data_IF_546266402012
#
_entry.id   IF_546266402012
#
_cell.length_a   1.000
_cell.length_b   1.000
_cell.length_c   1.000
_cell.angle_alpha   90.00
_cell.angle_beta   90.00
_cell.angle_gamma   90.00
#
_symmetry.space_group_name_H-M   'P 1'
#
loop_
_entity.id
_entity.type
_entity.pdbx_description
1 polymer ?
#
# COMPACT_ATOMS: atom_id res chain seq x y z
N UNK A 1 -5.33 -19.89 14.71
CA UNK A 1 -4.76 -20.09 13.32
C UNK A 1 -2.87 -20.78 12.89
N UNK A 2 -2.99 -21.40 11.99
CA UNK A 2 -1.80 -21.85 12.19
C UNK A 2 -0.80 -21.55 12.67
N UNK A 3 0.38 -21.72 13.06
CA UNK A 3 1.70 -20.89 12.99
C UNK A 3 2.45 -20.91 11.81
N UNK A 4 2.05 -21.80 11.02
CA UNK A 4 3.10 -22.26 9.44
C UNK A 4 2.17 -21.46 9.07
N UNK A 5 1.00 -21.64 8.90
CA UNK A 5 0.03 -20.75 8.17
C UNK A 5 0.06 -19.17 7.62
N UNK A 6 0.02 -19.22 9.31
CA UNK A 6 0.23 -17.64 9.03
C UNK A 6 1.66 -16.82 8.60
N UNK A 7 2.89 -17.42 9.15
CA UNK A 7 3.96 -17.53 8.85
C UNK A 7 4.16 -17.29 6.95
N UNK A 8 3.88 -18.42 6.25
CA UNK A 8 3.65 -18.35 4.78
C UNK A 8 2.82 -18.23 3.86
N UNK A 9 1.58 -17.56 4.56
CA UNK A 9 0.27 -17.44 3.76
C UNK A 9 -0.42 -15.72 3.99
N UNK A 10 0.46 -15.52 4.98
CA UNK A 10 0.12 -13.91 6.04
C UNK A 10 1.33 -13.21 5.58
N UNK A 11 1.85 -13.54 6.60
CA UNK A 11 3.46 -12.68 6.34
C UNK A 11 4.13 -12.44 5.69
N UNK A 12 4.01 -13.86 4.53
CA UNK A 12 5.54 -14.15 3.70
C UNK A 12 4.38 -14.87 2.09
N UNK A 13 4.35 -14.02 1.48
CA UNK A 13 3.44 -14.17 0.23
C UNK A 13 4.58 -14.45 -0.55
N UNK A 14 5.03 -15.62 -1.15
CA UNK A 14 6.04 -16.29 -2.38
C UNK A 14 4.98 -15.83 -3.49
N UNK A 15 6.51 -15.59 -4.42
CA UNK A 15 5.62 -15.60 -6.03
C UNK A 15 4.20 -16.19 -6.94
N UNK A 16 4.81 -17.84 -6.32
CA UNK A 16 3.90 -19.14 -6.97
C UNK A 16 2.40 -18.66 -6.33
N UNK A 17 2.37 -18.24 -4.87
CA UNK A 17 1.19 -17.88 -3.95
C UNK A 17 0.41 -16.84 -4.45
N UNK A 18 1.07 -15.96 -4.74
CA UNK A 18 0.25 -14.51 -5.92
C UNK A 18 -0.01 -14.90 -6.73
N UNK A 19 0.78 -15.64 -7.90
CA UNK A 19 0.01 -16.11 -9.29
C UNK A 19 -1.18 -17.03 -8.86
N UNK A 20 -0.51 -18.08 -8.34
CA UNK A 20 -1.64 -18.75 -8.20
C UNK A 20 -3.02 -18.29 -7.86
N UNK A 21 -3.62 -17.25 -6.62
CA UNK A 21 -4.34 -16.70 -6.49
C UNK A 21 -4.87 -15.95 -7.60
N UNK A 22 -4.65 -15.76 -8.89
CA UNK A 22 -5.17 -15.12 -9.85
C UNK A 22 -6.60 -16.44 -10.07
N UNK A 23 -7.75 -15.14 -10.37
CA UNK A 23 -9.02 -15.58 -10.78
C UNK A 23 -8.94 -16.49 -12.35
N UNK A 24 -9.12 -17.77 -12.61
CA UNK A 24 -8.66 -18.21 -14.08
C UNK A 24 -10.00 -17.66 -15.14
N UNK A 25 -10.68 -17.41 -14.21
CA UNK A 25 -11.88 -17.04 -15.41
C UNK A 25 -11.94 -15.45 -15.80
N UNK A 26 -10.71 -14.79 -15.37
CA UNK A 26 -11.21 -13.74 -15.67
C UNK A 26 -9.65 -13.87 -16.89
N UNK A 27 -10.07 -13.52 -18.07
CA UNK A 27 -9.10 -13.62 -19.30
C UNK A 27 -7.45 -13.26 -18.96
N UNK A 28 -7.60 -12.28 -18.67
CA UNK A 28 -6.13 -10.99 -18.36
C UNK A 28 -6.15 -11.74 -17.09
N UNK A 29 -6.37 -12.18 -16.69
CA UNK A 29 -5.88 -13.09 -15.38
C UNK A 29 -4.83 -14.59 -16.04
N UNK A 30 -5.52 -15.06 -16.51
CA UNK A 30 -5.28 -16.41 -17.24
C UNK A 30 -3.51 -15.96 -18.11
N UNK A 31 -4.14 -15.06 -18.64
CA UNK A 31 -2.89 -14.43 -19.33
C UNK A 31 -1.64 -13.90 -18.24
N UNK A 32 -1.72 -12.84 -17.78
CA UNK A 32 -0.69 -13.55 -16.68
C UNK A 32 -0.01 -14.72 -16.25
N UNK A 33 -0.82 -15.42 -15.48
CA UNK A 33 -0.61 -16.33 -14.69
C UNK A 33 0.29 -17.34 -15.76
N UNK A 34 -0.19 -17.26 -16.90
CA UNK A 34 0.71 -18.52 -18.29
C UNK A 34 2.34 -17.63 -18.20
N UNK A 35 2.04 -16.04 -18.20
CA UNK A 35 3.25 -15.52 -18.48
C UNK A 35 4.03 -15.80 -17.13
N UNK A 36 4.04 -16.30 -16.28
CA UNK A 36 4.70 -16.64 -14.98
C UNK A 36 5.24 -17.84 -15.17
N UNK A 37 4.22 -18.66 -15.62
CA UNK A 37 4.56 -20.38 -15.81
C UNK A 37 5.69 -20.21 -16.73
N UNK A 38 5.62 -19.20 -18.02
CA UNK A 38 6.35 -19.81 -19.18
C UNK A 38 7.48 -18.34 -19.12
N UNK A 39 7.79 -17.65 -18.53
CA UNK A 39 8.61 -16.42 -18.42
C UNK A 39 8.70 -16.12 -17.45
N UNK A 40 8.62 -16.73 -16.07
CA UNK A 40 8.88 -16.19 -14.83
C UNK A 40 8.26 -14.93 -14.78
N UNK A 41 8.66 -14.21 -13.37
CA UNK A 41 8.23 -13.07 -12.35
C UNK A 41 7.80 -12.03 -13.11
N UNK A 42 9.01 -11.33 -13.75
CA UNK A 42 9.23 -10.38 -14.81
C UNK A 42 8.34 -10.26 -15.55
N UNK A 43 7.91 -11.32 -16.00
CA UNK A 43 7.26 -11.07 -17.91
C UNK A 43 5.49 -11.29 -16.92
N UNK A 44 5.24 -11.99 -16.06
CA UNK A 44 3.86 -11.67 -15.58
C UNK A 44 3.85 -10.52 -14.83
N UNK A 45 4.20 -10.04 -14.39
CA UNK A 45 4.16 -8.62 -13.44
C UNK A 45 4.14 -7.38 -14.50
N UNK A 46 5.28 -7.61 -15.46
CA UNK A 46 5.03 -6.53 -16.89
C UNK A 46 3.71 -6.97 -17.19
N UNK A 47 2.77 -7.89 -17.51
CA UNK A 47 2.11 -8.23 -18.33
C UNK A 47 0.66 -7.74 -17.77
N UNK A 48 0.89 -8.06 -15.75
CA UNK A 48 -0.70 -7.53 -15.47
C UNK A 48 -0.36 -6.16 -14.73
N UNK A 49 0.81 -5.34 -14.65
CA UNK A 49 0.57 -3.71 -14.79
C UNK A 49 0.23 -3.07 -15.85
N UNK A 50 0.86 -3.69 -16.99
CA UNK A 50 -0.22 -3.19 -18.81
C UNK A 50 -1.18 -3.48 -18.24
N UNK A 51 -1.93 -4.52 -18.02
CA UNK A 51 -3.19 -4.51 -17.75
C UNK A 51 -4.02 -3.89 -16.77
N UNK A 52 -3.91 -3.61 -15.48
CA UNK A 52 -4.06 -2.82 -14.42
C UNK A 52 -4.17 -1.44 -15.05
N UNK A 53 -3.68 -0.68 -15.48
CA UNK A 53 -3.28 0.46 -16.24
C UNK A 53 -4.29 0.96 -17.14
N UNK A 54 -4.23 0.06 -18.56
CA UNK A 54 -5.38 0.20 -19.39
C UNK A 54 -6.46 -0.11 -18.78
N UNK A 55 -7.17 -1.28 -17.64
CA UNK A 55 -8.53 -1.21 -17.28
C UNK A 55 -8.93 0.19 -16.28
N UNK A 56 -7.97 1.03 -15.81
CA UNK A 56 -8.09 1.88 -14.76
C UNK A 56 -8.20 3.18 -15.45
N UNK A 57 -7.11 3.22 -17.04
CA UNK A 57 -7.42 4.44 -17.85
C UNK A 57 -8.85 4.34 -17.77
N UNK A 58 -9.49 3.25 -18.37
CA UNK A 58 -10.91 3.10 -19.37
C UNK A 58 -12.31 3.44 -18.51
N UNK A 59 -11.85 2.65 -16.69
CA UNK A 59 -13.31 2.96 -15.47
C UNK A 59 -13.12 4.54 -15.28
N UNK A 60 -12.46 5.61 -16.08
CA UNK A 60 -12.53 6.77 -15.52
C UNK A 60 -12.33 7.19 -14.03
N UNK A 61 -11.62 5.92 -13.25
CA UNK A 61 -11.56 5.95 -11.49
C UNK A 61 -10.53 7.00 -10.64
N UNK A 62 -10.00 7.66 -12.25
CA UNK A 62 -9.50 9.21 -12.16
C UNK A 62 -10.74 10.08 -11.26
N UNK A 63 -11.29 9.85 -11.32
CA UNK A 63 -12.88 10.91 -11.40
C UNK A 63 -13.61 10.58 -10.29
N UNK A 64 -13.94 9.75 -9.18
CA UNK A 64 -14.73 8.90 -8.45
C UNK A 64 -14.47 8.16 -7.00
N UNK A 65 -13.06 8.34 -6.64
CA UNK A 65 -12.59 7.80 -5.23
C UNK A 65 -13.08 9.40 -4.89
N UNK A 66 -13.76 9.79 -3.81
CA UNK A 66 -13.73 10.68 -2.37
C UNK A 66 -12.26 10.99 -1.91
N UNK A 67 -12.06 12.31 -2.45
CA UNK A 67 -10.91 13.45 -2.74
C UNK A 67 -10.86 13.55 -1.18
N UNK A 68 -9.58 12.53 -0.96
CA UNK A 68 -8.95 12.26 0.88
C UNK A 68 -10.26 12.40 1.92
N UNK A 69 -9.69 12.96 3.02
CA UNK A 69 -10.32 13.64 4.25
C UNK A 69 -11.62 14.56 3.87
N UNK A 70 -12.61 14.03 4.13
CA UNK A 70 -13.78 15.42 3.35
C UNK A 70 -14.02 16.16 4.11
N UNK A 71 -13.50 16.38 5.72
CA UNK A 71 -13.16 17.49 6.35
C UNK A 71 -11.72 18.72 5.81
N UNK A 72 -11.16 18.15 5.07
CA UNK A 72 -9.94 19.15 4.77
C UNK A 72 -10.10 20.16 3.37
N UNK A 73 -9.91 21.29 3.08
CA UNK A 73 -10.40 22.10 1.98
C UNK A 73 -8.86 21.22 0.97
N UNK A 74 -8.88 22.03 -0.07
CA UNK A 74 -7.71 21.49 -1.05
C UNK A 74 -6.85 22.04 -0.80
N UNK A 75 -6.35 23.07 -0.15
CA UNK A 75 -5.10 23.61 0.11
C UNK A 75 -4.35 22.97 1.27
N UNK A 76 -5.17 22.62 2.29
CA UNK A 76 -5.04 21.76 3.76
C UNK A 76 -4.27 20.52 2.97
N UNK A 77 -4.78 20.17 2.49
CA UNK A 77 -4.65 18.65 1.89
C UNK A 77 -3.55 18.53 1.26
N UNK A 78 -3.09 19.49 0.10
CA UNK A 78 -1.74 19.44 -0.21
C UNK A 78 -0.61 20.11 0.62
N UNK A 79 -0.83 20.91 1.81
CA UNK A 79 -0.11 20.97 2.72
C UNK A 79 0.28 19.92 3.85
N UNK A 80 -1.10 19.40 4.11
CA UNK A 80 -0.49 17.66 4.53
C UNK A 80 0.58 17.19 3.59
N UNK A 81 0.13 16.43 2.55
CA UNK A 81 0.39 15.98 1.63
C UNK A 81 2.30 16.46 1.40
N UNK A 82 2.96 17.40 1.77
CA UNK A 82 4.04 18.12 1.54
C UNK A 82 4.44 18.21 3.02
N UNK A 83 3.85 17.98 3.73
CA UNK A 83 4.29 17.42 5.44
C UNK A 83 4.65 15.94 5.53
N UNK A 84 3.99 14.94 4.76
CA UNK A 84 3.89 13.41 4.51
C UNK A 84 5.41 13.38 3.67
N UNK A 85 5.61 14.39 2.47
CA UNK A 85 6.45 13.98 1.51
C UNK A 85 7.95 14.67 1.95
N UNK A 86 7.70 15.48 2.90
CA UNK A 86 9.35 15.79 3.99
C UNK A 86 9.42 15.15 5.34
N UNK A 87 8.81 13.93 5.13
CA UNK A 87 8.30 12.69 5.93
C UNK A 87 8.52 13.48 8.21
N UNK A 88 7.59 14.48 7.93
CA UNK A 88 7.12 15.25 9.04
C UNK A 88 5.75 14.16 8.83
N UNK A 89 5.77 13.34 9.82
CA UNK A 89 4.27 12.80 9.87
C UNK A 89 3.35 12.51 11.31
N UNK A 90 2.25 12.99 11.01
CA UNK A 90 1.13 13.23 11.77
C UNK A 90 0.53 11.60 12.26
N UNK A 91 0.83 11.50 13.51
CA UNK A 91 0.49 9.99 14.27
C UNK A 91 -0.84 10.39 15.03
N UNK A 92 -0.99 9.31 15.82
CA UNK A 92 -1.88 9.50 16.61
C UNK A 92 -1.85 10.82 17.81
N UNK A 93 -3.51 11.11 18.24
CA UNK A 93 -3.39 12.57 18.88
C UNK A 93 -3.08 13.94 17.84
N UNK A 94 -2.81 13.31 17.39
CA UNK A 94 -2.19 15.09 16.50
C UNK A 94 -0.05 15.36 16.48
N UNK A 95 0.12 14.28 17.74
CA UNK A 95 1.38 14.20 17.21
C UNK A 95 2.19 14.19 15.89
N UNK A 96 3.46 15.18 15.65
CA UNK A 96 4.31 14.99 14.98
C UNK A 96 5.37 14.15 14.83
N UNK A 97 5.92 13.66 14.27
CA UNK A 97 7.39 13.03 14.59
C UNK A 97 7.80 12.93 12.78
N UNK A 98 8.95 13.99 13.17
CA UNK A 98 10.14 14.65 11.76
C UNK A 98 11.15 13.24 11.72
N UNK A 99 11.29 12.57 10.75
CA UNK A 99 12.02 11.73 10.46
C UNK A 99 13.61 12.93 9.29
N UNK A 100 14.35 12.55 9.77
CA UNK A 100 15.94 13.04 9.08
C UNK A 100 15.83 12.11 8.12
N UNK A 101 15.65 11.44 7.43
CA UNK A 101 15.69 10.71 6.57
C UNK A 101 14.88 9.02 6.25
N UNK A 102 15.35 7.86 6.49
CA UNK A 102 14.34 6.97 6.38
C UNK A 102 13.88 6.72 7.72
N UNK A 103 12.35 5.96 7.21
CA UNK A 103 11.19 6.06 8.04
C UNK A 103 11.97 5.09 9.30
N UNK A 104 11.63 5.13 10.47
CA UNK A 104 12.13 4.01 11.03
C UNK A 104 10.80 2.96 11.82
N UNK A 105 10.43 2.22 11.00
CA UNK A 105 8.95 1.92 11.12
C UNK A 105 9.00 0.73 12.49
N UNK A 106 10.16 0.45 12.45
CA UNK A 106 10.36 -0.91 14.05
C UNK A 106 10.82 0.31 15.05
N UNK A 107 10.89 0.97 15.12
CA UNK A 107 10.70 2.14 16.29
C UNK A 107 9.43 2.18 16.84
N UNK A 108 9.43 1.28 17.93
CA UNK A 108 8.22 0.93 18.97
C UNK A 108 7.57 2.49 19.94
N UNK A 109 6.16 2.96 18.87
CA UNK A 109 6.27 4.79 19.40
C UNK A 109 5.03 3.99 20.77
N UNK A 110 4.74 2.97 21.64
CA UNK A 110 4.02 2.80 22.85
C UNK A 110 2.36 2.94 22.31
N UNK A 111 1.97 2.19 23.01
CA UNK A 111 0.49 1.84 23.08
C UNK A 111 0.03 1.89 22.13
N UNK A 112 -1.56 2.48 21.77
CA UNK A 112 -2.02 2.97 20.70
C UNK A 112 -1.50 3.83 19.35
N UNK A 113 -0.45 4.25 19.77
CA UNK A 113 0.64 5.05 19.07
C UNK A 113 0.80 4.48 18.12
N UNK A 114 1.57 3.41 18.70
CA UNK A 114 2.66 2.11 17.69
C UNK A 114 1.53 1.62 16.80
N UNK A 115 0.06 0.97 16.90
CA UNK A 115 -0.74 0.33 16.35
C UNK A 115 -1.50 1.59 15.22
N UNK A 116 -1.83 2.47 15.76
CA UNK A 116 -2.28 3.38 14.72
C UNK A 116 -1.40 4.12 13.79
N UNK A 117 0.12 4.48 13.70
CA UNK A 117 0.75 4.66 13.04
C UNK A 117 1.18 4.07 12.20
N UNK A 118 0.86 2.17 12.26
CA UNK A 118 0.65 1.30 11.34
C UNK A 118 -0.70 1.39 10.57
N UNK A 119 -1.38 1.72 11.16
CA UNK A 119 -2.55 2.01 10.45
C UNK A 119 -2.21 2.92 8.46
N UNK A 120 -1.20 3.31 8.81
CA UNK A 120 -0.44 4.11 7.55
C UNK A 120 -1.60 5.04 7.03
N UNK A 121 -2.73 5.58 7.37
CA UNK A 121 -4.15 6.58 7.38
C UNK A 121 -3.54 7.68 7.37
N UNK A 122 -2.17 7.94 7.87
CA UNK A 122 -1.63 9.61 7.30
C UNK A 122 -0.71 9.68 6.22
N UNK A 123 -1.14 8.87 4.93
CA UNK A 123 -0.86 8.58 3.91
C UNK A 123 -1.46 9.22 2.67
N UNK A 124 -2.65 9.43 3.59
CA UNK A 124 -4.11 9.23 2.66
C UNK A 124 -3.49 11.08 2.00
N UNK A 125 -3.08 11.80 2.75
CA UNK A 125 -3.09 13.29 1.78
C UNK A 125 -2.54 12.83 0.39
N UNK A 126 -1.70 12.57 0.51
CA UNK A 126 -0.98 12.15 -0.89
C UNK A 126 -1.92 12.23 -2.19
N UNK A 127 -2.40 10.77 -2.15
CA UNK A 127 -3.79 10.99 -3.10
C UNK A 127 -5.05 12.45 -3.40
N UNK A 128 -4.90 13.01 -2.46
CA UNK A 128 -5.82 14.13 -2.74
C UNK A 128 -4.56 14.73 -3.41
N UNK A 129 -3.52 15.17 -2.95
CA UNK A 129 -2.84 16.54 -3.17
C UNK A 129 -2.31 15.77 -4.69
N UNK A 130 -1.76 14.43 -4.91
CA UNK A 130 -1.66 14.22 -6.64
C UNK A 130 -2.62 14.54 -7.42
N UNK A 131 -4.00 14.41 -6.97
CA UNK A 131 -4.94 14.64 -7.84
C UNK A 131 -5.76 15.98 -8.10
N UNK A 132 -5.33 16.66 -7.16
CA UNK A 132 -5.34 18.31 -7.14
C UNK A 132 -4.50 18.77 -8.16
N UNK A 133 -2.72 18.48 -7.84
CA UNK A 133 -2.30 19.16 -8.92
C UNK A 133 -1.50 18.42 -9.90
N UNK A 134 -1.31 17.18 -9.90
CA UNK A 134 -0.56 16.23 -10.98
C UNK A 134 0.65 16.19 -10.43
N UNK A 135 1.01 16.61 -9.11
CA UNK A 135 2.63 16.59 -9.02
C UNK A 135 3.19 15.30 -8.73
N UNK A 136 3.69 14.55 -9.64
CA UNK A 136 4.93 13.34 -9.45
C UNK A 136 5.22 12.93 -8.01
N UNK A 137 5.39 14.03 -7.56
CA UNK A 137 6.39 14.10 -5.97
C UNK A 137 4.98 13.03 -5.12
N UNK A 138 3.94 13.24 -4.75
CA UNK A 138 2.99 12.60 -3.85
C UNK A 138 3.32 10.92 -4.46
N UNK A 139 2.95 10.58 -5.53
CA UNK A 139 2.96 9.38 -5.98
C UNK A 139 4.93 8.50 -6.03
N UNK A 140 5.94 9.11 -6.21
CA UNK A 140 6.90 8.82 -5.66
C UNK A 140 7.22 8.88 -4.17
N UNK A 141 6.77 9.55 -3.44
CA UNK A 141 6.77 9.49 -1.95
C UNK A 141 6.17 8.22 -1.21
N UNK A 142 4.77 8.00 -2.08
CA UNK A 142 4.07 6.62 -1.85
C UNK A 142 4.84 5.92 -2.15
N UNK A 143 5.18 5.68 -3.23
CA UNK A 143 6.15 4.46 -3.86
C UNK A 143 7.48 4.03 -2.81
N UNK A 144 7.95 5.17 -2.40
CA UNK A 144 9.47 5.56 -1.63
C UNK A 144 8.43 4.56 -0.03
N UNK A 145 7.98 5.21 0.49
CA UNK A 145 7.04 5.10 1.79
C UNK A 145 6.73 3.55 1.77
N UNK A 146 6.24 3.24 1.01
CA UNK A 146 5.36 1.81 0.81
C UNK A 146 6.47 0.61 0.71
N UNK A 147 7.37 1.23 -0.26
CA UNK A 147 8.31 -0.05 -0.09
C UNK A 147 9.22 -0.75 1.18
N UNK A 148 9.38 0.99 1.54
CA UNK A 148 10.19 0.85 3.16
C UNK A 148 9.41 0.38 4.28
N UNK A 149 7.97 0.73 4.46
CA UNK A 149 7.07 0.04 5.21
C UNK A 149 7.07 -1.74 4.98
N UNK A 150 6.93 -1.73 3.57
CA UNK A 150 6.86 -3.65 3.01
C UNK A 150 8.01 -4.05 3.50
N UNK A 151 9.40 -3.76 3.45
CA UNK A 151 10.73 -4.08 3.91
C UNK A 151 10.53 -4.65 4.99
N UNK A 152 9.92 -3.34 6.04
CA UNK A 152 10.47 -3.13 7.56
C UNK A 152 9.28 -3.81 8.39
N UNK A 153 7.96 -4.18 7.94
CA UNK A 153 7.14 -4.72 8.83
C UNK A 153 7.50 -5.91 9.41
N UNK A 154 8.20 -6.91 9.15
CA UNK A 154 8.18 -8.32 10.10
C UNK A 154 9.30 -7.46 11.18
N UNK A 155 9.77 -6.56 11.10
CA UNK A 155 10.85 -5.62 12.56
C UNK A 155 10.03 -5.33 13.54
N UNK A 156 8.38 -5.42 13.19
CA UNK A 156 7.42 -4.37 14.45
C UNK A 156 6.94 -5.69 15.17
N UNK A 157 7.40 -4.92 16.45
CA UNK A 157 7.02 -5.44 17.82
C UNK A 157 6.11 -4.59 18.41
N UNK A 158 4.70 -5.57 18.84
CA UNK A 158 3.89 -4.64 19.05
C UNK A 158 3.90 -4.88 20.86
N UNK A 159 3.41 -4.43 21.82
CA UNK A 159 3.36 -4.54 23.17
C UNK A 159 1.87 -4.88 23.81
N UNK A 160 1.29 -5.77 23.05
CA UNK A 160 0.34 -6.56 23.68
C UNK A 160 0.89 -8.19 22.66
N UNK A 161 0.95 -9.20 23.46
CA UNK A 161 1.28 -10.46 23.24
C UNK A 161 0.29 -11.14 22.55
N UNK A 162 -0.87 -10.52 22.26
CA UNK A 162 -1.92 -11.28 21.83
C UNK A 162 -2.75 -10.44 20.17
N UNK A 163 -1.78 -9.13 20.16
CA UNK A 163 -2.12 -8.25 18.52
C UNK A 163 -0.82 -8.16 17.89
N UNK A 164 -0.91 -9.23 16.94
CA UNK A 164 0.39 -8.50 15.78
C UNK A 164 -0.18 -6.73 15.42
N UNK A 165 0.89 -6.14 15.27
CA UNK A 165 0.84 -4.78 15.29
C UNK A 165 0.48 -4.37 13.46
N UNK A 166 0.90 -5.53 12.67
CA UNK A 166 0.60 -5.22 11.46
C UNK A 166 -0.25 -6.01 11.07
N UNK A 167 -0.93 -7.07 11.17
CA UNK A 167 -1.85 -8.13 10.89
C UNK A 167 -2.89 -8.26 11.64
N UNK A 168 -3.19 -7.72 13.02
CA UNK A 168 -4.24 -8.15 13.88
C UNK A 168 -5.42 -7.43 12.74
N UNK A 169 -6.59 -7.38 13.09
CA UNK A 169 -7.97 -7.02 12.14
C UNK A 169 -8.05 -5.48 11.75
N UNK A 170 -7.74 -4.97 12.87
CA UNK A 170 -7.89 -3.44 12.64
C UNK A 170 -6.42 -2.78 11.63
N UNK A 171 -5.68 -3.49 11.90
CA UNK A 171 -4.05 -2.97 11.41
C UNK A 171 -4.68 -3.50 10.01
N UNK A 172 -5.28 -4.24 9.50
CA UNK A 172 -5.51 -4.89 8.44
C UNK A 172 -6.30 -3.91 7.30
N UNK A 173 -7.32 -3.06 7.99
CA UNK A 173 -8.16 -1.97 7.65
C UNK A 173 -6.89 -0.94 6.71
N UNK A 174 -5.51 -0.95 6.49
CA UNK A 174 -4.88 -0.61 5.93
C UNK A 174 -5.13 -0.35 4.56
N UNK A 175 -5.80 -1.65 4.23
CA UNK A 175 -5.96 -2.11 2.53
C UNK A 175 -6.53 -1.19 1.94
N UNK A 176 -7.39 -0.64 2.95
CA UNK A 176 -8.48 0.40 2.15
C UNK A 176 -7.61 1.60 1.63
N UNK A 177 -6.84 2.72 3.03
CA UNK A 177 -5.66 3.29 2.69
C UNK A 177 -4.86 3.17 1.38
N UNK A 178 -4.18 2.02 1.19
CA UNK A 178 -3.12 1.50 0.15
C UNK A 178 -4.16 1.34 -0.95
N UNK A 179 -5.14 0.88 -1.21
CA UNK A 179 -6.26 0.43 -2.12
C UNK A 179 -6.13 2.06 -2.72
N UNK A 180 -6.58 2.76 -1.82
CA UNK A 180 -7.12 4.59 -2.28
C UNK A 180 -5.81 5.32 -3.28
N UNK A 181 -4.76 4.80 -2.39
CA UNK A 181 -3.63 5.26 -2.97
C UNK A 181 -3.19 4.71 -3.90
N UNK A 182 -3.41 3.33 -4.60
CA UNK A 182 -2.94 2.77 -5.50
C UNK A 182 -3.35 2.98 -6.28
N UNK A 183 -4.75 3.33 -6.81
CA UNK A 183 -5.76 2.96 -7.80
C UNK A 183 -5.79 4.26 -8.21
N UNK A 184 -5.58 5.61 -7.15
CA UNK A 184 -5.53 6.93 -7.67
C UNK A 184 -4.62 7.39 -8.40
N UNK A 185 -3.39 6.92 -8.04
CA UNK A 185 -1.93 7.44 -8.68
C UNK A 185 -1.22 6.51 -9.61
N UNK A 186 -2.40 5.23 -10.15
CA UNK A 186 -2.37 4.29 -10.84
C UNK A 186 -1.26 4.74 -12.38
N UNK A 187 -1.79 5.73 -12.79
CA UNK A 187 -1.16 6.31 -14.15
C UNK A 187 -0.09 7.21 -13.79
N UNK A 188 0.45 7.64 -12.92
CA UNK A 188 1.67 7.68 -11.77
C UNK A 188 2.91 6.65 -12.58
N UNK A 189 3.97 7.77 -13.85
CA UNK A 189 5.36 6.79 -13.38
C UNK A 189 6.06 5.97 -12.72
N UNK A 190 5.65 6.50 -11.24
CA UNK A 190 6.19 5.83 -10.28
C UNK A 190 5.79 4.71 -9.97
N UNK A 191 4.53 4.89 -9.98
CA UNK A 191 3.66 4.04 -9.57
C UNK A 191 3.41 2.47 -10.45
N UNK A 192 3.82 2.95 -11.74
CA UNK A 192 4.36 2.23 -12.71
C UNK A 192 5.21 1.18 -13.11
N UNK A 193 5.43 1.00 -11.38
CA UNK A 193 6.68 0.01 -10.83
C UNK A 193 6.39 -1.09 -10.93
N UNK A 194 7.07 -2.26 -11.35
CA UNK A 194 6.81 -3.61 -11.43
C UNK A 194 7.23 -4.20 -10.11
N UNK A 195 8.22 -3.85 -9.24
CA UNK A 195 8.29 -4.62 -7.78
C UNK A 195 7.30 -3.29 -6.66
N UNK A 196 7.09 -2.57 -6.80
CA UNK A 196 6.17 -1.58 -6.15
C UNK A 196 4.67 -2.74 -6.67
N UNK A 197 4.51 -2.75 -7.78
CA UNK A 197 3.09 -3.33 -7.94
C UNK A 197 2.74 -4.52 -7.49
N UNK A 198 3.94 -5.54 -7.33
CA UNK A 198 3.78 -6.84 -6.69
C UNK A 198 3.67 -6.73 -5.09
N UNK A 199 4.53 -5.68 -4.55
CA UNK A 199 4.69 -5.66 -3.33
C UNK A 199 3.32 -5.08 -2.65
N UNK A 200 2.47 -4.21 -3.52
CA UNK A 200 1.28 -3.96 -3.24
C UNK A 200 0.39 -5.28 -3.47
N UNK A 201 0.41 -5.62 -4.22
CA UNK A 201 -0.93 -6.60 -4.69
C UNK A 201 -0.29 -8.52 -3.37
N UNK A 202 0.67 -8.36 -3.61
CA UNK A 202 0.76 -9.40 -1.81
C UNK A 202 0.32 -9.02 -0.97
N UNK A 203 0.53 -7.64 -0.15
CA UNK A 203 -0.25 -6.85 0.40
C UNK A 203 -1.39 -6.69 0.59
N UNK A 204 -2.68 -6.67 -0.69
CA UNK A 204 -3.72 -6.27 -1.09
C UNK A 204 -4.48 -7.88 -0.75
N UNK A 205 -3.66 -8.95 -1.52
CA UNK A 205 -3.73 -10.15 -1.22
C UNK A 205 -4.45 -11.04 0.80
N UNK A 206 -3.04 -10.40 1.10
CA UNK A 206 -2.79 -11.01 2.30
C UNK A 206 -4.08 -10.31 3.11
N UNK A 207 -4.25 -8.99 3.14
CA UNK A 207 -5.53 -8.61 4.20
C UNK A 207 -6.79 -9.41 3.59
N UNK A 208 -7.17 -9.14 2.40
CA UNK A 208 -8.10 -10.20 1.78
C UNK A 208 -8.25 -11.65 2.06
N UNK A 209 -7.04 -11.84 2.57
CA UNK A 209 -7.55 -13.90 3.39
C UNK A 209 -7.40 -13.36 5.38
N UNK A 210 -7.03 -12.15 5.42
CA UNK A 210 -7.07 -12.21 6.67
C UNK A 210 -8.57 -11.47 6.92
N UNK A 211 -8.93 -10.90 6.45
CA UNK A 211 -10.66 -10.15 6.78
C UNK A 211 -11.11 -11.16 6.26
#
# INVERSE_FOLDING_TARGET
MNKSFFEKRIKHIEDEDLFASLKPGIPAMKSVRRAFEQDGRDAASLRWTKHLSRRLKRSGTSAGARVGREDLRPDQVIEEADLVVARDIKCWGGVRIKYKGEIDFSKNLGGSSNYGFHYCGWLSPLHGAYRLTGDEKYARAFVEIFTQWYRQRDLVVGDHDRLDVIWYELGCNRARTFRSLYFSMIDSAAVQNMEFHEMMLKTILVHGRWL
#
